data_IF_014194584268
#
_entry.id   IF_014194584268
#
_cell.length_a   1.000
_cell.length_b   1.000
_cell.length_c   1.000
_cell.angle_alpha   90.00
_cell.angle_beta   90.00
_cell.angle_gamma   90.00
#
_symmetry.space_group_name_H-M   'P 1'
#
loop_
_entity.id
_entity.type
_entity.pdbx_description
1 polymer ?
#
# COMPACT_ATOMS: atom_id res chain seq x y z
N UNK A 1 1.71 4.46 18.39
CA UNK A 1 1.79 3.82 16.98
C UNK A 1 1.08 4.22 15.70
N UNK A 2 1.36 4.24 14.88
CA UNK A 2 0.19 4.69 13.66
C UNK A 2 -1.40 3.98 13.99
N UNK A 3 -2.26 4.75 13.86
CA UNK A 3 -3.58 4.09 13.58
C UNK A 3 -4.19 4.39 12.06
N UNK A 4 -4.84 3.69 11.46
CA UNK A 4 -5.57 2.97 10.31
C UNK A 4 -7.19 4.02 10.34
N UNK A 5 -7.60 4.99 10.19
CA UNK A 5 -8.73 5.57 10.20
C UNK A 5 -9.65 4.46 9.62
N UNK A 6 -11.06 4.13 9.58
CA UNK A 6 -11.84 3.54 8.60
C UNK A 6 -13.04 4.16 8.93
N UNK A 7 -13.99 4.58 7.29
CA UNK A 7 -15.03 4.97 7.53
C UNK A 7 -15.93 3.56 7.37
N UNK A 8 -17.00 3.69 7.55
CA UNK A 8 -18.07 2.62 7.32
C UNK A 8 -19.12 3.30 6.20
N UNK A 9 -19.55 2.47 5.22
CA UNK A 9 -20.48 3.30 4.11
C UNK A 9 -20.89 1.81 3.56
N UNK A 10 -22.22 2.27 3.29
CA UNK A 10 -23.05 0.78 3.29
C UNK A 10 -24.09 0.83 1.74
N UNK A 11 -23.98 -0.32 0.90
CA UNK A 11 -23.87 -0.21 -0.29
C UNK A 11 -25.11 0.07 -0.84
N UNK A 12 -25.36 0.93 -1.54
CA UNK A 12 -26.53 1.68 -2.21
C UNK A 12 -27.18 0.83 -3.81
N UNK A 13 -25.87 0.23 -4.30
CA UNK A 13 -26.02 -0.05 -5.36
C UNK A 13 -27.12 -1.34 -5.32
N UNK A 14 -28.43 -1.18 -5.53
CA UNK A 14 -29.28 -2.25 -6.39
C UNK A 14 -29.38 -3.16 -7.12
N UNK A 15 -28.30 -2.97 -7.93
CA UNK A 15 -28.23 -3.97 -9.19
C UNK A 15 -27.01 -5.01 -8.60
N UNK A 16 -26.29 -4.77 -7.12
CA UNK A 16 -25.54 -5.70 -6.77
C UNK A 16 -25.91 -6.36 -5.42
N UNK A 17 -25.92 -7.46 -5.44
CA UNK A 17 -25.58 -9.03 -4.37
C UNK A 17 -25.04 -8.50 -3.27
N UNK A 18 -24.23 -7.34 -3.13
CA UNK A 18 -24.17 -7.05 -1.69
C UNK A 18 -25.12 -6.02 -1.77
N UNK A 19 -26.47 -5.47 -2.07
CA UNK A 19 -26.73 -4.14 -2.09
C UNK A 19 -27.28 -4.34 -0.14
N UNK A 20 -27.02 -3.17 0.07
CA UNK A 20 -27.33 -3.07 1.60
C UNK A 20 -26.77 -3.62 2.59
N UNK A 21 -25.20 -4.39 2.42
CA UNK A 21 -24.16 -4.43 3.10
C UNK A 21 -23.38 -3.46 3.59
N UNK A 22 -22.98 -3.20 5.07
CA UNK A 22 -21.86 -2.16 5.23
C UNK A 22 -20.58 -2.32 5.34
N UNK A 23 -19.85 -2.01 5.04
CA UNK A 23 -18.07 -1.76 4.49
C UNK A 23 -17.60 -0.80 5.16
N UNK A 24 -16.40 -1.49 5.27
CA UNK A 24 -15.14 -0.17 5.67
C UNK A 24 -14.18 0.14 4.51
N UNK A 25 -14.23 1.65 4.17
CA UNK A 25 -12.74 1.92 3.49
C UNK A 25 -12.26 2.85 4.64
N UNK A 26 -10.61 2.61 4.26
CA UNK A 26 -9.47 3.39 4.56
C UNK A 26 -9.64 5.04 4.23
N UNK A 27 -9.36 5.46 5.22
CA UNK A 27 -9.12 7.25 4.69
C UNK A 27 -8.09 7.24 4.88
N UNK A 28 -7.75 7.93 4.07
CA UNK A 28 -6.35 8.26 4.00
C UNK A 28 -6.03 9.89 4.54
N UNK A 29 -5.15 10.09 5.20
CA UNK A 29 -4.65 11.55 5.77
C UNK A 29 -3.88 12.24 4.92
N UNK A 30 -3.48 11.86 3.58
CA UNK A 30 -2.09 12.84 2.85
C UNK A 30 -1.87 11.60 1.54
N UNK A 31 -1.54 12.70 0.48
CA UNK A 31 -0.61 11.95 -0.59
C UNK A 31 0.47 12.69 -0.63
N UNK A 32 1.65 11.99 0.12
CA UNK A 32 3.20 12.09 -0.13
C UNK A 32 3.86 12.06 -1.47
N UNK A 33 4.37 13.24 -1.93
CA UNK A 33 4.90 13.39 -3.16
C UNK A 33 6.47 12.93 -2.63
N UNK A 34 7.58 12.30 -3.58
CA UNK A 34 9.03 12.03 -3.66
C UNK A 34 9.90 13.21 -2.83
N UNK A 35 9.10 14.22 -2.61
CA UNK A 35 10.22 15.41 -1.58
C UNK A 35 9.82 14.58 -0.31
N UNK A 36 8.72 14.48 -0.35
CA UNK A 36 8.27 14.11 1.45
C UNK A 36 8.57 12.93 2.14
N UNK A 37 9.34 12.11 0.85
CA UNK A 37 9.61 10.68 1.68
C UNK A 37 10.93 10.93 1.33
N UNK A 38 11.95 11.60 0.57
CA UNK A 38 13.14 11.39 0.70
C UNK A 38 13.38 12.39 2.18
N UNK A 39 12.48 13.32 2.09
CA UNK A 39 12.60 14.07 3.65
C UNK A 39 12.47 12.98 5.02
N UNK A 40 11.58 12.16 4.73
CA UNK A 40 10.92 11.03 6.03
C UNK A 40 12.62 10.00 5.86
N UNK A 41 13.04 9.82 4.92
CA UNK A 41 14.34 8.96 5.10
C UNK A 41 15.52 9.73 5.60
N UNK A 42 15.27 10.90 5.65
CA UNK A 42 16.38 11.46 6.51
C UNK A 42 16.72 11.35 7.61
N UNK A 43 15.35 11.54 8.31
CA UNK A 43 14.80 11.55 9.74
C UNK A 43 15.65 10.16 10.02
N UNK A 44 15.20 9.07 9.15
CA UNK A 44 16.24 7.81 9.40
C UNK A 44 17.14 7.76 10.15
N UNK A 45 18.43 8.84 9.86
CA UNK A 45 20.49 8.97 9.88
C UNK A 45 20.65 8.37 8.73
N UNK A 46 21.14 9.54 7.76
CA UNK A 46 21.81 9.00 6.81
C UNK A 46 22.94 10.40 6.74
N UNK A 47 24.00 9.82 5.84
CA UNK A 47 25.36 10.70 5.77
C UNK A 47 24.93 11.83 4.42
N UNK A 48 24.04 11.43 3.84
CA UNK A 48 23.46 12.08 2.75
C UNK A 48 22.74 13.27 2.48
N UNK A 49 23.31 14.30 1.87
CA UNK A 49 22.25 15.64 1.72
C UNK A 49 20.90 15.46 0.94
N UNK A 50 20.02 16.26 1.50
CA UNK A 50 18.60 15.77 0.79
C UNK A 50 18.55 15.42 -0.80
N UNK A 51 19.47 16.24 -1.37
CA UNK A 51 20.01 16.83 -2.93
C UNK A 51 20.07 15.10 -3.68
N UNK A 52 21.66 14.92 -2.61
CA UNK A 52 21.64 13.55 -3.05
C UNK A 52 20.67 12.72 -3.08
N UNK A 53 20.10 12.65 -1.71
CA UNK A 53 18.88 11.60 -1.67
C UNK A 53 17.85 11.93 -2.46
N UNK A 54 17.41 12.30 -2.99
CA UNK A 54 16.57 13.18 -4.14
C UNK A 54 16.76 12.75 -5.53
N UNK A 55 18.07 13.39 -5.62
CA UNK A 55 18.75 12.87 -6.97
C UNK A 55 18.53 11.08 -6.92
N UNK A 56 19.45 10.42 -6.35
CA UNK A 56 18.82 8.95 -6.33
C UNK A 56 17.67 8.28 -6.53
N UNK A 57 16.64 8.75 -5.64
CA UNK A 57 15.36 8.20 -6.22
C UNK A 57 14.87 8.34 -7.57
N UNK A 58 14.78 10.12 -7.76
CA UNK A 58 14.99 9.99 -9.45
C UNK A 58 15.10 9.45 -10.16
N UNK A 59 16.76 8.61 -10.04
CA UNK A 59 17.30 8.05 -11.47
C UNK A 59 16.66 6.87 -11.48
N UNK A 60 16.51 6.06 -10.00
CA UNK A 60 15.75 4.91 -9.49
C UNK A 60 14.56 4.65 -10.44
N UNK A 61 13.30 6.01 -10.07
CA UNK A 61 12.06 6.30 -11.04
C UNK A 61 12.49 5.90 -12.49
N UNK A 62 13.53 7.07 -13.08
CA UNK A 62 13.89 6.83 -14.70
C UNK A 62 14.33 5.05 -15.35
N UNK A 63 14.99 4.80 -14.30
CA UNK A 63 15.66 3.18 -14.45
C UNK A 63 14.19 2.41 -14.76
N UNK A 64 13.90 2.89 -13.64
CA UNK A 64 12.77 1.86 -13.19
C UNK A 64 11.65 1.70 -14.42
N UNK A 65 11.09 2.55 -15.07
CA UNK A 65 10.36 2.80 -16.00
C UNK A 65 10.83 1.67 -17.66
N UNK A 66 12.59 2.64 -17.82
CA UNK A 66 12.88 1.69 -18.86
C UNK A 66 13.11 0.47 -18.66
N UNK A 67 13.16 0.00 -17.74
CA UNK A 67 13.25 -1.76 -17.41
C UNK A 67 12.14 -2.30 -17.70
N UNK A 68 10.76 -1.45 -17.24
CA UNK A 68 9.49 -2.25 -17.65
C UNK A 68 9.30 -2.04 -18.98
N UNK A 69 9.63 -0.85 -19.37
CA UNK A 69 9.27 -0.68 -20.40
C UNK A 69 9.83 -1.61 -21.97
N UNK A 70 11.03 -2.01 -21.84
CA UNK A 70 11.79 -3.56 -21.74
C UNK A 70 11.12 -4.64 -21.78
N UNK A 71 9.89 -4.64 -21.12
CA UNK A 71 9.08 -5.68 -20.88
C UNK A 71 9.62 -6.68 -19.70
N UNK A 72 10.52 -6.37 -18.77
CA UNK A 72 10.83 -6.50 -17.84
C UNK A 72 9.83 -6.91 -16.60
N UNK A 73 10.07 -7.59 -15.78
CA UNK A 73 8.99 -7.56 -14.27
C UNK A 73 10.41 -7.02 -13.25
N UNK A 74 9.99 -5.77 -12.46
CA UNK A 74 11.15 -5.84 -11.56
C UNK A 74 10.66 -6.00 -10.33
N UNK A 75 10.97 -6.98 -9.66
CA UNK A 75 11.04 -7.43 -7.82
C UNK A 75 12.12 -6.65 -7.15
N UNK A 76 11.25 -5.48 -6.48
CA UNK A 76 11.91 -5.04 -5.09
C UNK A 76 11.71 -6.01 -4.03
N UNK A 77 12.71 -6.63 -3.13
CA UNK A 77 13.08 -7.65 -2.02
C UNK A 77 12.80 -7.42 -0.94
N UNK A 78 12.04 -8.20 -0.23
CA UNK A 78 10.80 -7.38 0.57
C UNK A 78 9.61 -6.58 0.38
N UNK A 79 9.18 -5.99 -0.90
CA UNK A 79 8.96 -4.68 -0.77
C UNK A 79 7.72 -5.64 -2.01
N UNK A 80 8.07 -6.17 -3.33
CA UNK A 80 6.94 -7.03 -4.11
C UNK A 80 7.66 -6.94 -5.83
N UNK A 81 6.67 -7.23 -6.45
CA UNK A 81 7.34 -7.71 -7.70
C UNK A 81 5.68 -6.14 -8.90
N UNK A 82 6.51 -5.52 -9.42
CA UNK A 82 6.12 -4.74 -10.93
C UNK A 82 6.21 -5.51 -12.02
N UNK A 83 5.11 -5.05 -12.88
CA UNK A 83 5.45 -5.30 -14.18
C UNK A 83 4.01 -4.73 -14.84
N UNK A 84 4.46 -4.47 -16.20
CA UNK A 84 3.02 -3.84 -17.12
C UNK A 84 2.08 -4.80 -17.71
N UNK A 85 1.17 -4.28 -17.61
CA UNK A 85 -0.14 -5.23 -17.77
C UNK A 85 -0.83 -4.04 -19.20
N UNK A 86 -1.36 -5.09 -19.96
CA UNK A 86 -1.88 -3.82 -21.41
C UNK A 86 -3.34 -4.42 -21.42
N UNK A 87 -4.10 -3.64 -21.85
CA UNK A 87 -5.45 -3.91 -22.03
C UNK A 87 -5.58 -3.96 -24.07
N UNK A 88 -6.02 -5.14 -24.42
CA UNK A 88 -6.42 -5.34 -25.60
C UNK A 88 -8.03 -5.69 -25.99
N UNK A 89 -8.48 -5.77 -27.05
CA UNK A 89 -9.36 -6.68 -27.55
C UNK A 89 -9.37 -6.29 -29.08
N UNK A 90 -9.86 -7.96 -29.40
CA UNK A 90 -10.54 -7.88 -31.22
C UNK A 90 -11.25 -9.07 -30.60
N UNK A 91 -12.69 -8.95 -31.81
CA UNK A 91 -13.56 -9.75 -31.83
C UNK A 91 -12.66 -11.02 -32.49
N UNK A 92 -11.70 -10.99 -33.17
CA UNK A 92 -11.45 -12.39 -34.08
C UNK A 92 -9.82 -12.27 -34.39
N UNK A 93 -9.38 -12.80 -33.66
CA UNK A 93 -7.93 -13.54 -33.55
C UNK A 93 -7.11 -13.02 -34.72
N UNK A 94 -7.42 -13.37 -36.14
CA UNK A 94 -6.87 -13.04 -37.12
C UNK A 94 -6.67 -11.40 -37.55
N UNK A 95 -6.99 -10.88 -36.10
CA UNK A 95 -7.55 -8.84 -36.54
C UNK A 95 -6.43 -8.40 -35.38
N UNK A 96 -5.62 -9.40 -34.69
CA UNK A 96 -5.10 -8.77 -33.55
C UNK A 96 -3.92 -8.40 -34.14
N UNK A 97 -3.72 -6.96 -33.63
CA UNK A 97 -2.01 -6.63 -34.13
C UNK A 97 -1.67 -5.60 -32.72
N UNK A 98 -0.61 -5.54 -32.68
CA UNK A 98 0.54 -4.52 -32.15
C UNK A 98 -0.60 -3.03 -31.55
N UNK A 99 -1.02 -2.47 -32.69
CA UNK A 99 -1.67 -1.66 -33.02
C UNK A 99 -3.67 -1.47 -32.01
N UNK A 100 -3.77 -3.12 -31.55
CA UNK A 100 -4.96 -3.07 -30.46
C UNK A 100 -4.81 -2.51 -29.00
N UNK A 101 -3.72 -2.41 -28.57
CA UNK A 101 -3.41 -2.02 -27.44
C UNK A 101 -3.32 -0.77 -27.01
N UNK A 102 -4.83 -1.08 -26.33
CA UNK A 102 -5.65 0.73 -25.62
C UNK A 102 -4.99 1.71 -24.59
N UNK A 103 -4.42 0.19 -23.95
CA UNK A 103 -3.36 0.96 -22.88
C UNK A 103 -2.75 0.05 -21.98
N UNK A 104 -1.68 0.71 -21.27
CA UNK A 104 -0.74 0.13 -20.70
C UNK A 104 -0.97 0.24 -19.09
N UNK A 105 -0.58 -0.22 -18.18
CA UNK A 105 -0.86 0.02 -16.53
C UNK A 105 -0.04 -0.72 -15.68
N UNK A 106 0.69 -0.07 -15.14
CA UNK A 106 1.95 -0.42 -13.95
C UNK A 106 0.79 -1.45 -13.42
N UNK A 107 1.47 -2.68 -12.75
CA UNK A 107 0.44 -3.55 -11.34
C UNK A 107 1.62 -3.78 -10.77
N UNK A 108 1.32 -4.10 -9.41
CA UNK A 108 1.74 -4.41 -8.49
C UNK A 108 1.34 -5.80 -7.56
N UNK A 109 2.51 -6.66 -7.90
CA UNK A 109 1.94 -7.48 -6.41
C UNK A 109 2.75 -7.80 -5.31
N UNK A 110 2.17 -7.31 -3.78
CA UNK A 110 3.08 -7.52 -2.76
C UNK A 110 3.76 -8.94 -2.71
N UNK A 111 5.09 -8.81 -2.06
CA UNK A 111 6.13 -10.16 -1.43
C UNK A 111 5.66 -10.89 -0.78
N UNK A 112 4.94 -12.07 -0.76
CA UNK A 112 4.31 -13.35 -0.04
C UNK A 112 4.97 -14.15 0.60
N UNK A 113 6.58 -13.98 0.29
CA UNK A 113 7.26 -14.49 1.38
C UNK A 113 6.75 -14.61 2.66
N UNK A 114 7.33 -15.29 3.39
CA UNK A 114 7.19 -15.58 5.17
C UNK A 114 8.28 -14.72 5.34
N UNK A 115 9.11 -14.44 5.13
CA UNK A 115 10.28 -13.93 5.77
C UNK A 115 10.07 -12.05 4.90
N UNK A 116 9.32 -11.72 4.27
CA UNK A 116 8.75 -10.32 4.06
C UNK A 116 8.15 -9.77 5.10
N UNK A 117 8.79 -8.56 5.51
CA UNK A 117 7.77 -7.70 6.65
C UNK A 117 6.75 -7.05 5.73
N UNK A 118 6.61 -6.76 4.24
CA UNK A 118 5.36 -6.37 3.63
C UNK A 118 4.12 -6.84 3.13
N UNK A 119 4.12 -8.11 3.39
CA UNK A 119 3.20 -9.79 2.59
C UNK A 119 2.11 -8.94 3.57
N UNK A 120 0.92 -9.25 2.77
CA UNK A 120 -0.31 -8.56 3.40
C UNK A 120 -0.65 -9.30 4.47
N UNK A 121 -0.21 -10.76 5.38
CA UNK A 121 -0.14 -10.95 6.53
C UNK A 121 0.29 -10.35 7.45
N UNK A 122 1.73 -10.12 7.26
CA UNK A 122 2.72 -9.00 8.21
C UNK A 122 1.94 -7.62 8.21
N UNK A 123 1.50 -6.85 7.19
CA UNK A 123 0.65 -5.60 7.31
C UNK A 123 -0.54 -5.73 8.23
N UNK A 124 -1.11 -6.43 8.01
CA UNK A 124 -2.53 -6.78 9.03
C UNK A 124 -1.91 -7.14 10.28
N UNK A 125 -1.05 -7.89 10.67
CA UNK A 125 -0.62 -8.13 12.33
C UNK A 125 0.00 -6.70 12.81
N UNK A 126 0.94 -5.95 12.09
CA UNK A 126 1.60 -4.52 12.40
C UNK A 126 0.18 -3.56 12.36
N UNK A 127 -0.93 -3.59 11.84
CA UNK A 127 -1.79 -2.46 11.83
C UNK A 127 -3.05 -2.21 12.74
N UNK A 128 -2.70 -0.85 13.13
CA UNK A 128 -4.00 -0.98 13.99
C UNK A 128 -5.48 -0.37 13.34
N UNK A 129 -6.28 -0.55 13.91
CA UNK A 129 -7.61 -0.03 13.27
C UNK A 129 -8.22 0.73 14.15
N UNK A 130 -8.94 1.97 13.50
CA UNK A 130 -9.88 3.01 14.83
C UNK A 130 -11.17 3.23 13.78
N UNK A 131 -12.23 2.94 14.17
CA UNK A 131 -13.10 3.26 13.35
C UNK A 131 -13.62 4.98 13.32
N UNK A 132 -14.00 5.52 12.46
CA UNK A 132 -14.29 6.78 12.27
C UNK A 132 -15.31 7.45 13.13
N UNK A 133 -15.30 8.42 14.21
CA UNK A 133 -16.37 8.65 15.20
C UNK A 133 -16.50 8.26 16.36
N UNK A 134 -15.47 7.09 16.68
CA UNK A 134 -14.98 6.28 17.91
C UNK A 134 -14.62 7.13 18.67
N UNK A 135 -14.93 7.51 19.93
CA UNK A 135 -13.91 8.23 20.85
C UNK A 135 -13.11 7.57 21.46
N UNK A 136 -11.90 7.67 21.52
CA UNK A 136 -10.75 7.14 22.20
C UNK A 136 -11.33 7.45 23.13
N UNK A 137 -11.52 5.94 24.27
CA UNK A 137 -11.38 5.73 25.83
C UNK A 137 -9.92 5.56 26.14
N UNK A 138 -9.55 7.09 26.65
CA UNK A 138 -8.00 6.85 27.38
C UNK A 138 -7.81 5.93 28.76
N UNK A 139 -8.83 4.89 28.75
CA UNK A 139 -8.19 3.83 29.98
C UNK A 139 -8.27 2.81 29.63
N UNK A 140 -7.20 2.48 29.29
CA UNK A 140 -6.49 1.24 29.32
C UNK A 140 -4.70 1.70 29.55
N UNK A 141 -4.52 2.12 31.17
CA UNK A 141 -3.63 2.48 32.11
C UNK A 141 -3.75 1.37 33.23
N UNK A 142 -3.05 0.49 33.31
CA UNK A 142 -2.38 -0.17 34.02
C UNK A 142 -3.17 -1.02 35.47
N UNK A 143 -3.74 -1.84 35.34
CA UNK A 143 -3.94 -2.92 36.48
C UNK A 143 -3.32 -4.19 36.52
N UNK A 144 -2.31 -3.61 37.24
CA UNK A 144 -0.49 -4.24 37.68
C UNK A 144 -1.04 -5.11 39.11
N UNK A 145 -1.78 -6.22 39.04
CA UNK A 145 -2.44 -7.05 39.95
C UNK A 145 -1.61 -7.39 41.63
N UNK A 146 -1.67 -6.56 42.71
CA UNK A 146 -0.80 -6.72 43.70
C UNK A 146 -1.82 -8.07 44.45
N UNK A 147 -0.69 -9.14 44.27
CA UNK A 147 -1.40 -10.12 45.41
C UNK A 147 -0.48 -9.88 46.75
N UNK A 148 -1.62 -9.76 47.15
CA UNK A 148 -1.20 -9.54 48.98
C UNK A 148 -1.93 -10.99 49.53
N UNK A 149 -1.23 -11.77 49.75
CA UNK A 149 -1.82 -12.86 50.50
C UNK A 149 -1.31 -12.78 51.98
N UNK A 150 -2.25 -12.37 52.93
CA UNK A 150 -1.84 -12.31 54.77
C UNK A 150 -3.12 -13.26 54.93
N UNK A 151 -2.54 -13.88 55.84
CA UNK A 151 -3.16 -14.87 57.24
C UNK A 151 -2.64 -16.11 57.07
#
# INVERSE_FOLDING_TARGET
>A
MARLTIKKYKNNNSKNNAYGKTYGRLVYVDTLDTSDLCRHMMKHGTIYTPDVVKGVVERFVMCFEELLLEGNKIKLDGLGTFYLSVSTGVDNEDQFTANNVKAIRIKFIGDQSKESEYATKMLTSKARFQSMGSKVNENEGDDAGGNQNNG
#
